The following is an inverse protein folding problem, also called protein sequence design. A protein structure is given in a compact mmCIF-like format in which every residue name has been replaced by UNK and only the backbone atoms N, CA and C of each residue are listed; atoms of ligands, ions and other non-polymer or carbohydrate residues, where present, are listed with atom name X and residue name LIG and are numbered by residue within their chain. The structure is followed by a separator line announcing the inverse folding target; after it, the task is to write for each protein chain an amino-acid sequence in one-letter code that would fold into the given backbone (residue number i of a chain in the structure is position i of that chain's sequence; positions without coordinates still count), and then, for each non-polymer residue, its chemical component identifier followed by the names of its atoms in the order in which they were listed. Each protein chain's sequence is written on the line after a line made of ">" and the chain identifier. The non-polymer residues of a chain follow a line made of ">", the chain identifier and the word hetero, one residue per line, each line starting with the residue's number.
data_IF_018151815131
#
_entry.id   IF_018151815131
#
_cell.length_a   1.000
_cell.length_b   1.000
_cell.length_c   1.000
_cell.angle_alpha   90.00
_cell.angle_beta   90.00
_cell.angle_gamma   90.00
#
_symmetry.space_group_name_H-M   'P 1'
#
loop_
_entity.id
_entity.type
_entity.pdbx_description
1 polymer ?
#
# COMPACT_ATOMS: atom_id res chain seq x y z
N UNK A 1 -14.69 -20.94 -10.75
CA UNK A 1 -15.26 -19.84 -11.53
C UNK A 1 -15.79 -18.61 -10.40
N UNK A 2 -16.30 -17.01 -10.68
CA UNK A 2 -16.81 -16.59 -10.27
C UNK A 2 -15.74 -15.27 -9.32
N UNK A 3 -16.61 -14.90 -8.79
CA UNK A 3 -16.04 -13.59 -8.33
C UNK A 3 -14.73 -13.53 -6.97
N UNK A 4 -13.88 -12.73 -7.24
CA UNK A 4 -12.90 -12.75 -6.25
C UNK A 4 -12.41 -11.25 -5.79
N UNK A 5 -12.00 -11.21 -4.59
CA UNK A 5 -11.17 -10.07 -4.45
C UNK A 5 -10.02 -10.14 -3.96
N UNK A 6 -9.23 -9.53 -4.90
CA UNK A 6 -7.86 -9.73 -5.78
C UNK A 6 -6.77 -8.49 -5.31
N UNK A 7 -6.61 -8.29 -3.56
CA UNK A 7 -5.67 -7.53 -3.07
C UNK A 7 -5.03 -8.24 -2.09
N UNK A 8 -3.89 -8.14 -2.05
CA UNK A 8 -2.99 -8.58 -0.92
C UNK A 8 -4.07 -8.80 0.48
N UNK A 9 -3.84 -9.75 1.36
CA UNK A 9 -4.59 -9.39 2.91
C UNK A 9 -4.00 -8.55 3.41
N UNK A 10 -4.75 -8.15 4.33
CA UNK A 10 -4.48 -6.59 5.10
C UNK A 10 -4.53 -5.15 4.42
N UNK A 11 -4.68 -4.18 4.96
CA UNK A 11 -4.83 -3.09 4.69
C UNK A 11 -2.81 -2.36 5.16
N UNK A 12 -2.99 -1.18 4.24
CA UNK A 12 -1.50 -0.40 4.34
C UNK A 12 -2.24 1.21 4.13
N UNK A 13 -1.63 2.16 4.91
CA UNK A 13 -2.33 3.72 4.68
C UNK A 13 -1.11 4.10 3.28
N UNK A 14 -1.28 5.58 3.22
CA UNK A 14 -0.60 6.14 2.31
C UNK A 14 0.53 6.53 3.46
N UNK A 15 0.65 6.71 4.72
CA UNK A 15 1.84 7.05 5.64
C UNK A 15 2.23 6.00 6.16
N UNK A 16 2.05 4.41 5.76
CA UNK A 16 2.95 3.48 5.96
C UNK A 16 3.81 3.27 4.49
N UNK A 17 3.17 3.61 3.55
CA UNK A 17 4.06 3.11 2.03
C UNK A 17 4.91 4.32 2.07
N UNK A 18 4.66 5.84 2.00
CA UNK A 18 5.47 6.72 2.09
C UNK A 18 6.63 6.70 3.35
N UNK A 19 6.51 6.20 4.32
CA UNK A 19 7.74 5.98 4.93
C UNK A 19 8.38 4.68 4.90
N UNK A 20 7.97 3.45 4.07
CA UNK A 20 9.17 2.40 2.99
C UNK A 20 9.62 3.24 2.23
N UNK A 21 8.82 4.38 1.55
CA UNK A 21 9.53 4.83 0.36
C UNK A 21 10.87 5.77 0.72
N UNK A 22 10.85 6.50 2.04
CA UNK A 22 11.42 7.22 2.68
C UNK A 22 12.96 6.34 3.08
N UNK A 23 12.39 5.40 3.74
CA UNK A 23 13.24 4.33 4.33
C UNK A 23 14.53 3.50 2.96
N UNK A 24 14.02 2.82 1.77
CA UNK A 24 14.41 1.77 1.39
C UNK A 24 14.58 2.93 -0.44
N UNK A 25 14.48 4.02 -0.19
CA UNK A 25 14.04 4.83 -1.83
C UNK A 25 15.01 6.04 -1.72
N UNK A 26 14.79 7.17 -0.98
CA UNK A 26 15.07 8.18 -0.30
C UNK A 26 14.70 8.82 0.83
N UNK A 27 15.83 8.73 1.43
CA UNK A 27 15.87 8.79 3.19
C UNK A 27 15.61 10.80 3.45
N UNK A 28 16.21 11.46 2.46
CA UNK A 28 15.53 13.02 2.28
C UNK A 28 13.87 12.76 2.31
N UNK A 29 13.35 12.00 1.26
CA UNK A 29 12.06 12.02 1.01
C UNK A 29 11.09 12.70 2.47
N UNK A 30 10.48 13.54 2.02
CA UNK A 30 9.10 14.49 2.87
C UNK A 30 7.57 14.75 2.49
N UNK A 31 7.22 14.63 3.01
CA UNK A 31 5.57 14.82 3.02
C UNK A 31 4.48 15.48 3.89
N UNK A 32 3.38 15.99 3.53
CA UNK A 32 2.56 16.06 4.51
C UNK A 32 1.45 15.79 4.38
N UNK A 33 0.31 15.60 5.45
CA UNK A 33 -0.77 15.21 5.95
C UNK A 33 -1.59 16.68 5.22
N UNK A 34 -3.65 15.99 4.72
CA UNK A 34 -3.99 17.12 4.66
C UNK A 34 -5.04 17.10 5.46
N UNK A 35 -5.48 17.61 5.81
CA UNK A 35 -6.73 17.65 6.45
C UNK A 35 -7.85 16.87 5.86
N UNK A 36 -8.89 16.63 6.44
CA UNK A 36 -10.09 16.10 5.45
C UNK A 36 -11.05 17.33 4.60
N UNK A 37 -10.85 18.54 5.20
CA UNK A 37 -11.48 20.06 4.89
C UNK A 37 -10.53 20.30 3.33
N UNK A 38 -9.21 20.00 3.60
CA UNK A 38 -8.23 20.65 2.44
C UNK A 38 -8.27 19.41 1.15
N UNK A 39 -8.53 18.15 1.69
CA UNK A 39 -8.70 17.07 0.67
C UNK A 39 -9.92 17.43 -0.52
N UNK A 40 -11.23 17.39 0.60
CA UNK A 40 -12.36 18.08 -0.10
C UNK A 40 -12.03 19.16 -1.06
N UNK A 41 -11.19 20.29 -1.09
CA UNK A 41 -11.38 21.51 -2.24
C UNK A 41 -10.86 20.23 -2.96
N UNK A 42 -10.01 19.39 -2.98
CA UNK A 42 -8.71 19.36 -4.52
C UNK A 42 -9.27 17.52 -5.23
N UNK A 43 -10.62 17.22 -4.20
CA UNK A 43 -10.78 16.02 -4.76
C UNK A 43 -11.99 16.57 -5.72
N UNK A 44 -12.09 15.63 -6.94
CA UNK A 44 -13.15 16.16 -7.88
C UNK A 44 -14.61 15.04 -7.27
N UNK A 45 -14.32 14.06 -6.50
CA UNK A 45 -15.47 13.59 -5.84
C UNK A 45 -14.82 12.76 -4.95
N UNK A 46 -15.33 11.73 -3.54
CA UNK A 46 -15.08 11.20 -2.97
C UNK A 46 -14.45 10.13 -3.11
N UNK A 47 -13.13 9.19 -2.53
CA UNK A 47 -12.60 7.74 -2.72
C UNK A 47 -13.16 6.89 -1.59
N UNK A 48 -13.14 5.71 -2.45
CA UNK A 48 -13.39 4.66 -1.53
C UNK A 48 -12.50 3.93 -0.83
N UNK A 49 -12.04 3.88 0.68
CA UNK A 49 -11.34 3.35 1.31
C UNK A 49 -12.40 2.08 2.01
N UNK A 50 -11.91 1.18 2.09
CA UNK A 50 -12.12 -0.30 2.17
C UNK A 50 -11.10 -1.46 2.56
N UNK A 51 -11.37 -2.44 3.18
CA UNK A 51 -10.53 -3.60 3.29
C UNK A 51 -11.51 -4.71 1.93
N UNK A 52 -11.05 -5.44 1.46
CA UNK A 52 -11.62 -6.49 1.24
C UNK A 52 -11.10 -7.68 1.75
N UNK A 53 -11.71 -8.96 1.75
CA UNK A 53 -11.66 -9.98 2.06
C UNK A 53 -10.93 -11.19 1.52
N UNK A 54 -9.55 -11.13 1.61
CA UNK A 54 -8.96 -12.10 0.55
C UNK A 54 -8.91 -13.29 1.12
N UNK A 55 -9.68 -14.23 2.32
CA UNK A 55 -10.12 -15.57 2.47
C UNK A 55 -10.20 -16.09 1.62
N UNK A 56 -10.91 -16.39 0.36
CA UNK A 56 -11.03 -16.68 -0.52
C UNK A 56 -10.00 -17.05 -1.76
N UNK A 57 -9.58 -16.08 -1.89
CA UNK A 57 -7.95 -15.98 -2.67
C UNK A 57 -7.04 -16.85 -1.82
N UNK A 58 -6.63 -16.35 -0.71
CA UNK A 58 -5.54 -16.98 0.16
C UNK A 58 -5.87 -18.22 0.66
N UNK A 59 -6.87 -18.55 0.38
CA UNK A 59 -7.19 -20.21 0.41
C UNK A 59 -6.72 -21.29 -0.44
N UNK A 60 -6.94 -20.50 -1.38
CA UNK A 60 -6.29 -21.40 -2.87
C UNK A 60 -4.76 -20.95 -3.32
N UNK A 61 -4.25 -19.66 -2.79
CA UNK A 61 -2.75 -19.16 -2.89
C UNK A 61 -2.46 -19.24 -1.02
N UNK A 62 -2.41 -20.25 -0.48
CA UNK A 62 -1.17 -19.95 0.63
C UNK A 62 -0.67 -19.69 0.87
N UNK A 63 0.68 -19.47 -0.25
CA UNK A 63 2.25 -18.57 -0.21
C UNK A 63 1.73 -16.83 -0.85
N UNK A 64 0.54 -16.44 -0.97
CA UNK A 64 0.16 -14.94 -0.93
C UNK A 64 0.47 -14.69 -0.25
N UNK A 65 1.77 -13.16 0.08
CA UNK A 65 1.61 -12.23 1.08
C UNK A 65 1.36 -11.67 1.13
N UNK A 66 1.08 -11.03 2.97
CA UNK A 66 0.16 -9.56 3.23
C UNK A 66 1.16 -8.35 2.45
N UNK A 67 0.14 -7.51 2.45
CA UNK A 67 0.27 -6.23 1.27
C UNK A 67 1.66 -5.38 2.11
N UNK A 68 1.92 -5.98 3.14
CA UNK A 68 3.55 -5.26 3.88
C UNK A 68 4.47 -6.07 3.69
N UNK A 69 4.53 -7.07 2.77
CA UNK A 69 5.21 -7.65 3.23
C UNK A 69 5.63 -8.51 1.55
N UNK A 70 4.50 -7.92 0.36
CA UNK A 70 4.90 -8.12 -0.45
C UNK A 70 5.61 -6.92 -1.30
N UNK A 71 4.92 -5.88 -0.83
CA UNK A 71 5.74 -4.27 -0.69
C UNK A 71 6.86 -4.44 -0.57
N UNK A 72 7.77 -5.03 0.87
CA UNK A 72 9.27 -4.75 0.86
C UNK A 72 9.63 -5.76 -0.17
N UNK A 73 9.41 -7.13 -0.03
CA UNK A 73 10.09 -8.31 -1.13
C UNK A 73 9.98 -7.59 -2.15
N UNK A 74 8.90 -7.72 -3.06
CA UNK A 74 8.81 -7.31 -4.61
C UNK A 74 9.03 -5.89 -4.94
N UNK A 75 8.40 -4.93 -4.32
CA UNK A 75 8.28 -3.26 -4.91
C UNK A 75 9.88 -2.92 -3.92
N UNK A 76 10.20 -2.60 -2.85
CA UNK A 76 11.25 -1.41 -1.72
C UNK A 76 12.61 -2.74 -1.99
N UNK A 77 12.61 -4.00 -1.45
CA UNK A 77 13.61 -4.23 -1.49
C UNK A 77 14.48 -4.16 -2.93
N UNK A 78 13.89 -4.84 -4.26
CA UNK A 78 14.43 -4.54 -5.59
C UNK A 78 15.01 -3.55 -5.75
N UNK A 79 14.01 -2.68 -5.35
CA UNK A 79 14.18 -0.80 -5.68
C UNK A 79 15.24 0.01 -5.00
N UNK A 80 15.87 -0.56 -3.49
CA UNK A 80 16.31 -0.10 -2.88
C UNK A 80 17.85 0.69 -3.12
N UNK A 81 18.03 2.09 -3.09
CA UNK A 81 19.05 2.86 -3.41
C UNK A 81 20.04 2.54 -2.72
N UNK A 82 21.47 1.79 -2.85
CA UNK A 82 22.59 1.45 -2.21
C UNK A 82 23.22 3.69 -1.76
N UNK A 83 23.43 3.63 -0.46
CA UNK A 83 23.41 5.09 -0.34
C UNK A 83 25.21 4.98 -0.84
N UNK A 84 25.09 5.89 -1.74
CA UNK A 84 26.89 6.31 -2.45
C UNK A 84 27.76 6.82 -1.20
#
# INVERSE_FOLDING_TARGET
>A
TGIWNFTNPGVVSHNEILQMYKDYIDSNFSWKNFTLEEQAKVIVAPRSNNELDANKLKKEFPELLSIKESLIKNVFKPNQKVKA
#
